data_IF_542672604950
#
_entry.id   IF_542672604950
#
_cell.length_a   1.000
_cell.length_b   1.000
_cell.length_c   1.000
_cell.angle_alpha   90.00
_cell.angle_beta   90.00
_cell.angle_gamma   90.00
#
_symmetry.space_group_name_H-M   'P 1'
#
loop_
_entity.id
_entity.type
_entity.pdbx_description
1 polymer ?
#
# COMPACT_ATOMS: atom_id res chain seq x y z
N UNK A 1 -61.55 -18.93 63.08
CA UNK A 1 -61.31 -20.31 62.28
C UNK A 1 -60.72 -19.54 60.47
N UNK A 2 -60.33 -19.17 60.11
CA UNK A 2 -60.25 -18.53 58.81
C UNK A 2 -58.78 -19.14 58.04
N UNK A 3 -59.68 -19.97 56.81
CA UNK A 3 -58.51 -20.06 55.76
C UNK A 3 -58.08 -19.75 54.81
N UNK A 4 -56.78 -19.08 54.83
CA UNK A 4 -55.87 -17.97 54.15
C UNK A 4 -55.79 -19.01 52.77
N UNK A 5 -56.09 -18.77 51.52
CA UNK A 5 -56.10 -19.51 50.21
C UNK A 5 -55.07 -19.00 49.74
N UNK A 6 -53.62 -19.13 49.42
CA UNK A 6 -52.71 -18.46 48.60
C UNK A 6 -52.77 -18.96 47.05
N UNK A 7 -53.12 -17.68 46.81
CA UNK A 7 -53.03 -17.64 45.10
C UNK A 7 -51.37 -17.36 44.81
N UNK A 8 -51.11 -18.89 43.87
CA UNK A 8 -49.98 -18.51 43.18
C UNK A 8 -50.05 -17.55 41.91
N UNK A 9 -49.39 -16.62 41.91
CA UNK A 9 -49.22 -15.69 40.55
C UNK A 9 -47.70 -16.15 39.76
N UNK A 10 -47.78 -16.87 39.05
CA UNK A 10 -47.18 -17.60 37.76
C UNK A 10 -46.71 -16.53 37.09
N UNK A 11 -45.25 -15.64 37.37
CA UNK A 11 -44.89 -15.25 36.20
C UNK A 11 -44.17 -15.41 35.54
N UNK A 12 -44.52 -15.62 34.35
CA UNK A 12 -44.00 -16.06 32.36
C UNK A 12 -43.05 -14.89 32.03
N UNK A 13 -41.76 -15.17 32.65
CA UNK A 13 -40.69 -13.84 31.79
C UNK A 13 -40.61 -14.39 29.97
N UNK A 14 -41.16 -13.79 29.48
CA UNK A 14 -40.73 -13.91 28.17
C UNK A 14 -39.21 -13.43 27.92
N UNK A 15 -38.27 -14.12 27.64
CA UNK A 15 -36.89 -13.41 27.43
C UNK A 15 -36.64 -13.07 26.12
N UNK A 16 -36.91 -11.95 25.52
CA UNK A 16 -36.87 -10.89 24.21
C UNK A 16 -35.47 -11.30 23.83
N UNK A 17 -34.66 -12.27 23.18
CA UNK A 17 -33.95 -12.34 22.91
C UNK A 17 -33.45 -11.71 21.28
N UNK A 18 -32.95 -10.16 21.80
CA UNK A 18 -32.52 -9.67 20.24
C UNK A 18 -31.50 -9.98 19.56
N UNK A 19 -31.85 -11.24 18.76
CA UNK A 19 -30.51 -10.89 17.46
C UNK A 19 -29.89 -9.56 17.02
N UNK A 20 -28.65 -9.51 17.82
CA UNK A 20 -27.53 -8.57 16.98
C UNK A 20 -27.13 -9.51 16.15
N UNK A 21 -27.68 -8.66 15.15
CA UNK A 21 -27.42 -9.05 13.19
C UNK A 21 -26.27 -7.65 13.61
N UNK A 22 -24.97 -8.31 13.43
CA UNK A 22 -23.73 -7.53 13.11
C UNK A 22 -24.15 -7.26 11.24
N UNK A 23 -23.97 -5.71 11.28
CA UNK A 23 -23.95 -5.14 9.70
C UNK A 23 -23.13 -5.95 9.04
N UNK A 24 -23.05 -7.43 8.55
CA UNK A 24 -22.04 -7.69 7.59
C UNK A 24 -21.42 -6.48 6.74
N UNK A 25 -20.28 -5.78 7.06
CA UNK A 25 -19.12 -4.41 6.27
C UNK A 25 -18.99 -5.35 5.08
N UNK A 26 -19.76 -5.52 3.93
CA UNK A 26 -19.48 -6.15 2.66
C UNK A 26 -18.79 -4.35 2.16
N UNK A 27 -17.74 -4.12 2.77
CA UNK A 27 -16.48 -3.33 2.19
C UNK A 27 -15.93 -3.85 1.39
N UNK A 28 -16.92 -3.20 0.24
CA UNK A 28 -16.14 -3.64 -1.29
C UNK A 28 -15.09 -2.62 -0.99
N UNK A 29 -13.63 -3.15 -0.38
CA UNK A 29 -12.37 -2.47 -0.83
C UNK A 29 -11.98 -1.75 -2.22
N UNK A 30 -12.64 -0.69 -2.73
CA UNK A 30 -12.26 -0.50 -4.05
C UNK A 30 -10.52 -0.30 -3.89
N UNK A 31 -10.29 -1.15 -5.11
CA UNK A 31 -9.18 -1.93 -4.65
C UNK A 31 -7.57 -0.45 -4.87
N UNK A 32 -8.33 0.55 -4.81
CA UNK A 32 -7.18 1.43 -4.36
C UNK A 32 -5.73 1.21 -5.10
N UNK A 33 -4.76 1.46 -4.41
CA UNK A 33 -3.54 1.77 -4.53
C UNK A 33 -2.41 -0.49 -4.66
N UNK A 34 -3.77 -1.03 -3.31
CA UNK A 34 -2.87 -2.03 -3.68
C UNK A 34 -3.09 -3.28 -4.34
N UNK A 35 -2.03 -3.96 -5.20
CA UNK A 35 -1.65 -4.97 -6.27
C UNK A 35 -0.20 -4.59 -6.44
N UNK A 36 -0.22 -4.89 -7.96
CA UNK A 36 0.70 -5.08 -8.57
C UNK A 36 0.88 -4.14 -9.51
N UNK A 37 1.53 -3.78 -9.76
CA UNK A 37 1.75 -2.32 -10.90
C UNK A 37 3.20 -2.66 -11.76
N UNK A 38 2.84 -2.61 -13.40
CA UNK A 38 3.80 -1.95 -14.05
C UNK A 38 4.58 -0.82 -13.64
N UNK A 39 5.20 0.40 -14.08
CA UNK A 39 5.71 1.31 -13.88
C UNK A 39 6.51 2.30 -14.97
N UNK A 40 5.87 2.42 -15.99
CA UNK A 40 7.02 3.82 -16.48
C UNK A 40 7.74 5.14 -15.91
N UNK A 41 8.48 4.74 -15.45
CA UNK A 41 9.73 6.04 -15.06
C UNK A 41 10.45 7.05 -15.91
N UNK A 42 10.22 8.54 -15.87
CA UNK A 42 10.53 9.33 -16.61
C UNK A 42 11.78 10.22 -15.94
N UNK A 43 12.58 9.94 -16.39
CA UNK A 43 13.86 10.09 -16.03
C UNK A 43 14.84 11.61 -16.76
N UNK A 44 15.96 11.84 -16.14
CA UNK A 44 16.66 12.72 -17.25
C UNK A 44 17.52 12.07 -18.39
N UNK A 45 17.97 10.55 -17.80
CA UNK A 45 18.54 9.84 -18.51
C UNK A 45 17.77 9.20 -19.62
N UNK A 46 16.40 9.68 -19.30
CA UNK A 46 15.34 8.43 -20.53
C UNK A 46 14.30 7.44 -19.67
N UNK A 47 13.58 6.94 -20.10
CA UNK A 47 12.33 6.15 -20.06
C UNK A 47 12.92 4.98 -19.23
N UNK A 48 12.68 4.60 -18.11
CA UNK A 48 12.75 2.87 -17.56
C UNK A 48 11.35 2.26 -16.99
N UNK A 49 11.66 1.41 -16.80
CA UNK A 49 10.85 0.29 -15.63
C UNK A 49 10.58 0.01 -14.48
N UNK A 50 9.94 0.14 -13.97
CA UNK A 50 9.82 -0.29 -12.47
C UNK A 50 8.49 -1.96 -12.01
N UNK A 51 8.76 -2.47 -11.49
CA UNK A 51 7.73 -3.44 -10.79
C UNK A 51 6.89 -2.78 -9.42
N UNK A 52 5.86 -2.62 -8.90
CA UNK A 52 5.72 -2.31 -7.91
C UNK A 52 4.47 -3.08 -7.04
N UNK A 53 5.06 -3.15 -6.01
CA UNK A 53 3.49 -4.33 -5.36
C UNK A 53 3.08 -3.78 -4.05
N UNK A 54 1.80 -3.31 -3.97
CA UNK A 54 1.23 -2.48 -2.74
C UNK A 54 0.49 -3.75 -1.88
N UNK A 55 1.46 -3.77 -0.76
CA UNK A 55 0.12 -4.81 0.00
C UNK A 55 -1.08 -4.03 0.93
N UNK A 56 -1.67 -4.81 1.69
CA UNK A 56 -2.79 -4.39 2.29
C UNK A 56 -2.65 -3.59 3.82
N UNK A 57 -1.61 -4.27 4.46
CA UNK A 57 -0.75 -4.37 5.32
C UNK A 57 0.02 -2.69 5.44
N UNK A 58 0.09 -1.75 4.10
CA UNK A 58 1.10 -0.85 4.07
C UNK A 58 2.31 -1.16 3.79
N UNK A 59 2.54 -2.27 3.74
CA UNK A 59 4.10 -2.76 3.03
C UNK A 59 4.21 -2.40 1.68
N UNK A 60 5.03 -2.01 1.11
CA UNK A 60 5.79 -1.84 -0.16
C UNK A 60 7.32 -2.14 -1.06
N UNK A 61 7.02 -3.16 -1.99
CA UNK A 61 8.37 -3.92 -2.66
C UNK A 61 8.65 -2.76 -4.32
N UNK A 62 9.34 -2.73 -4.08
CA UNK A 62 9.90 -2.06 -5.63
C UNK A 62 11.00 -2.85 -6.30
N UNK A 63 10.79 -3.38 -7.84
CA UNK A 63 12.01 -4.47 -8.55
C UNK A 63 12.33 -3.13 -9.61
N UNK A 64 12.77 -2.96 -10.96
CA UNK A 64 13.62 -2.21 -11.58
C UNK A 64 14.41 -2.38 -12.74
N UNK A 65 14.39 -1.93 -14.10
CA UNK A 65 15.33 -2.40 -14.88
C UNK A 65 16.91 -1.84 -14.59
N UNK A 66 17.05 -1.20 -13.31
CA UNK A 66 17.88 -0.52 -12.96
C UNK A 66 19.00 -1.64 -11.96
N UNK A 67 18.65 -3.08 -11.69
CA UNK A 67 19.24 -3.63 -11.54
C UNK A 67 20.24 -3.68 -12.49
N UNK A 68 21.80 -4.43 -12.15
CA UNK A 68 22.38 -4.60 -10.71
C UNK A 68 23.30 -3.61 -9.96
N UNK A 69 22.54 -2.29 -10.57
CA UNK A 69 23.42 -1.28 -9.44
C UNK A 69 22.73 -0.65 -8.73
N UNK A 70 21.17 -1.34 -8.32
CA UNK A 70 20.57 -0.98 -7.54
C UNK A 70 20.04 -2.46 -6.91
N UNK A 71 19.45 -2.50 -5.38
CA UNK A 71 18.40 -3.73 -5.22
C UNK A 71 17.43 -3.30 -5.43
N UNK A 72 16.51 -4.55 -5.38
CA UNK A 72 14.88 -4.52 -4.91
C UNK A 72 14.87 -3.38 -3.51
N UNK A 73 13.83 -2.56 -3.42
CA UNK A 73 13.14 -1.55 -2.76
C UNK A 73 12.09 -2.09 -1.80
N UNK A 74 12.46 -2.00 -0.49
CA UNK A 74 11.50 -2.02 0.71
C UNK A 74 10.93 -0.71 0.96
N UNK A 75 9.48 -0.91 1.80
CA UNK A 75 9.06 0.30 2.05
C UNK A 75 7.89 0.00 2.36
N UNK A 76 7.21 1.22 2.72
CA UNK A 76 5.90 1.57 3.22
C UNK A 76 5.21 2.78 2.67
N UNK A 77 3.79 2.31 2.31
CA UNK A 77 2.78 3.48 1.60
C UNK A 77 1.73 3.66 2.87
N UNK A 78 0.94 4.84 2.48
CA UNK A 78 -0.64 5.12 3.47
C UNK A 78 -0.97 5.94 2.44
N UNK A 79 -2.57 5.74 2.58
CA UNK A 79 -3.68 6.91 1.45
C UNK A 79 -3.40 8.56 2.52
N UNK A 80 -3.56 9.68 2.01
CA UNK A 80 -3.37 10.52 2.07
C UNK A 80 -4.40 11.13 2.08
N UNK A 81 -5.37 11.24 0.87
CA UNK A 81 -6.73 11.87 0.20
C UNK A 81 -7.58 10.86 -0.35
N UNK A 82 -8.44 11.22 -0.90
CA UNK A 82 -9.19 10.79 -1.50
C UNK A 82 -8.73 9.11 -2.49
N UNK A 83 -7.98 9.85 -3.80
CA UNK A 83 -7.46 8.95 -4.33
C UNK A 83 -5.59 8.89 -4.57
N UNK A 84 -5.49 9.87 -3.08
CA UNK A 84 -3.98 10.32 -2.81
C UNK A 84 -3.17 8.98 -1.79
N UNK A 85 -1.76 9.38 -2.44
CA UNK A 85 -0.92 7.97 -1.55
C UNK A 85 0.52 8.87 -1.66
N UNK A 86 1.06 8.26 -0.27
CA UNK A 86 2.60 8.36 -0.43
C UNK A 86 3.11 7.23 0.17
N UNK A 87 4.34 7.12 -0.52
CA UNK A 87 4.87 6.05 -0.62
C UNK A 87 6.81 6.55 -0.25
N UNK A 88 7.37 5.30 0.81
CA UNK A 88 8.78 5.61 0.61
C UNK A 88 9.33 4.19 0.43
N UNK A 89 10.50 3.72 0.31
CA UNK A 89 11.17 2.90 -0.06
C UNK A 89 12.93 2.87 -0.15
N UNK A 90 13.39 1.83 0.32
CA UNK A 90 14.83 1.77 0.35
C UNK A 90 15.69 1.26 -0.25
N UNK A 91 16.43 1.61 -1.03
CA UNK A 91 17.28 -0.05 -1.82
C UNK A 91 18.59 0.38 -1.63
N UNK A 92 19.66 -0.51 -1.55
CA UNK A 92 21.04 -0.92 -1.95
C UNK A 92 21.85 -0.10 -3.24
N UNK A 93 22.34 0.44 -3.40
CA UNK A 93 23.78 0.87 -4.37
C UNK A 93 24.33 -0.13 -4.47
N UNK A 94 24.57 -0.20 -5.84
CA UNK A 94 26.13 -1.08 -6.04
C UNK A 94 26.70 -0.58 -7.46
N UNK A 95 28.31 -0.41 -6.95
CA UNK A 95 29.53 -0.25 -8.21
C UNK A 95 29.70 -1.01 -9.42
N UNK A 96 30.00 -1.26 -10.14
CA UNK A 96 30.03 -2.06 -11.46
C UNK A 96 30.63 -3.09 -11.09
N UNK A 97 31.55 -3.38 -9.89
CA UNK A 97 32.25 -4.45 -8.98
C UNK A 97 31.02 -5.19 -8.17
N UNK A 98 29.88 -4.83 -7.82
CA UNK A 98 28.71 -5.16 -7.02
C UNK A 98 29.08 -4.97 -5.69
N UNK A 99 29.97 -3.87 -5.53
CA UNK A 99 30.48 -3.61 -4.31
C UNK A 99 29.55 -2.91 -3.39
N UNK A 100 28.89 -2.65 -2.45
CA UNK A 100 28.30 -1.87 -1.97
C UNK A 100 28.58 -0.28 -1.74
N UNK A 101 27.62 0.56 -2.27
CA UNK A 101 28.60 1.96 -1.95
C UNK A 101 27.00 2.83 -1.33
N UNK A 102 26.57 2.19 -0.53
CA UNK A 102 25.58 3.35 0.06
C UNK A 102 23.64 2.67 -0.49
N UNK A 103 23.26 3.74 0.06
CA UNK A 103 21.98 3.68 -0.65
C UNK A 103 20.64 4.58 -1.06
N UNK A 104 19.18 4.60 -2.08
CA UNK A 104 18.39 5.54 -2.39
C UNK A 104 17.45 4.91 -1.09
N UNK A 105 17.20 6.30 -0.96
CA UNK A 105 15.58 6.94 -0.35
C UNK A 105 14.57 7.77 -1.57
N UNK A 106 13.32 6.59 -1.65
CA UNK A 106 12.66 7.67 -2.66
C UNK A 106 11.25 7.81 -2.02
N UNK A 107 10.68 8.62 -2.17
CA UNK A 107 9.74 9.05 -1.45
C UNK A 107 8.80 9.32 -2.59
N UNK A 108 7.38 8.75 -3.04
CA UNK A 108 6.64 8.67 -3.72
C UNK A 108 5.19 9.44 -3.74
N UNK A 109 4.78 10.37 -4.04
CA UNK A 109 3.43 11.26 -4.26
C UNK A 109 2.48 10.28 -5.21
N UNK A 110 1.37 9.67 -5.15
CA UNK A 110 0.63 8.80 -5.93
C UNK A 110 -0.85 9.34 -5.98
N UNK A 111 -1.12 10.00 -7.28
CA UNK A 111 -2.65 9.93 -7.58
C UNK A 111 -3.19 8.74 -8.77
N UNK A 112 -4.22 8.29 -7.70
CA UNK A 112 -5.00 7.70 -8.74
C UNK A 112 -5.52 7.49 -9.52
N UNK A 113 -6.07 6.75 -11.04
CA UNK A 113 -6.26 7.10 -12.47
C UNK A 113 -8.35 6.60 -11.99
N UNK A 114 -9.58 7.01 -12.17
CA UNK A 114 -10.82 6.70 -12.63
C UNK A 114 -10.97 5.47 -12.85
N UNK A 115 -11.33 4.54 -11.75
CA UNK A 115 -10.93 3.00 -11.68
C UNK A 115 -10.06 2.18 -11.39
N UNK A 116 -9.15 2.70 -10.63
CA UNK A 116 -7.76 1.93 -9.97
C UNK A 116 -7.56 1.33 -10.69
N UNK A 117 -7.17 1.18 -12.23
CA UNK A 117 -6.35 0.50 -13.14
C UNK A 117 -5.09 1.00 -13.58
N UNK A 118 -5.06 2.26 -13.27
CA UNK A 118 -3.96 3.61 -13.38
C UNK A 118 -3.50 4.66 -12.31
N UNK A 119 -2.35 5.40 -12.39
CA UNK A 119 -1.80 5.87 -11.22
C UNK A 119 -0.87 7.10 -12.22
N UNK A 120 -0.94 8.08 -11.64
CA UNK A 120 0.54 9.47 -12.19
C UNK A 120 0.87 9.47 -10.50
N UNK A 121 2.30 9.73 -10.37
CA UNK A 121 3.06 9.69 -9.66
C UNK A 121 4.50 10.75 -9.78
N UNK A 122 4.90 11.49 -8.69
CA UNK A 122 5.99 12.27 -8.82
C UNK A 122 6.94 11.06 -7.37
N UNK A 123 8.35 11.44 -7.97
CA UNK A 123 8.80 10.44 -6.94
C UNK A 123 10.26 11.37 -6.47
N UNK A 124 10.69 11.60 -5.32
CA UNK A 124 12.23 12.11 -4.46
C UNK A 124 12.90 11.53 -5.00
N UNK A 125 14.00 11.40 -5.46
CA UNK A 125 14.99 10.20 -5.16
C UNK A 125 16.38 10.72 -4.31
N UNK A 126 16.82 10.52 -3.14
CA UNK A 126 17.75 10.93 -1.95
C UNK A 126 19.19 10.06 -1.99
N UNK A 127 19.69 10.26 -2.87
CA UNK A 127 21.19 9.47 -2.79
C UNK A 127 21.63 9.75 -1.74
N UNK A 128 22.10 8.37 -1.26
CA UNK A 128 23.44 7.88 0.33
C UNK A 128 24.11 7.53 0.09
N UNK A 129 25.87 8.04 0.87
CA UNK A 129 26.47 7.31 0.90
C UNK A 129 26.58 6.23 2.13
N UNK A 130 27.38 5.32 2.60
CA UNK A 130 27.79 4.29 3.30
C UNK A 130 27.64 5.09 4.92
N UNK A 131 27.82 6.13 4.95
CA UNK A 131 27.54 6.81 6.41
C UNK A 131 26.02 7.34 6.72
N UNK A 132 25.16 7.11 5.33
CA UNK A 132 23.93 7.50 5.36
C UNK A 132 23.40 9.28 5.24
N UNK A 133 24.72 9.53 4.63
CA UNK A 133 24.97 11.06 4.46
C UNK A 133 24.37 11.09 2.73
N UNK A 134 22.83 11.99 2.93
CA UNK A 134 22.64 12.45 1.58
C UNK A 134 23.43 13.56 1.02
N UNK A 135 24.09 12.81 -0.69
CA UNK A 135 25.09 13.25 -1.28
C UNK A 135 24.56 13.44 -2.76
N UNK A 136 22.99 13.43 -2.90
CA UNK A 136 22.41 14.11 -4.18
C UNK A 136 20.92 14.07 -4.43
N UNK A 137 20.16 14.27 -5.04
CA UNK A 137 18.66 14.40 -5.62
C UNK A 137 18.52 14.83 -6.62
N UNK A 138 17.70 13.86 -6.88
CA UNK A 138 16.84 14.03 -8.08
C UNK A 138 15.07 14.17 -8.25
N UNK A 139 14.22 14.13 -8.94
CA UNK A 139 12.94 14.14 -9.11
C UNK A 139 12.49 13.52 -10.38
N UNK A 140 11.54 12.90 -10.18
CA UNK A 140 11.18 11.47 -11.40
C UNK A 140 9.52 11.68 -11.77
N UNK A 141 9.09 11.47 -12.73
CA UNK A 141 7.84 11.43 -13.17
C UNK A 141 7.59 9.71 -12.60
N UNK A 142 6.77 9.41 -12.82
CA UNK A 142 5.82 8.13 -12.51
C UNK A 142 4.28 7.77 -13.36
N UNK A 143 4.32 6.62 -14.24
CA UNK A 143 2.98 6.63 -14.47
C UNK A 143 2.58 4.73 -14.64
N UNK A 144 1.82 4.70 -13.84
CA UNK A 144 1.59 3.00 -13.46
C UNK A 144 0.40 2.20 -14.19
N UNK A 145 0.83 1.24 -14.73
CA UNK A 145 -0.74 0.55 -15.01
C UNK A 145 -0.67 -1.16 -14.00
N UNK A 146 -1.68 -1.37 -13.88
CA UNK A 146 -2.23 -2.82 -13.34
C UNK A 146 -2.13 -3.64 -13.49
N UNK A 147 -1.14 -4.45 -13.18
CA UNK A 147 -1.12 -5.85 -13.73
C UNK A 147 -2.08 -6.81 -13.21
N UNK A 148 -3.03 -7.00 -14.32
CA UNK A 148 -4.28 -8.25 -14.43
C UNK A 148 -3.75 -9.63 -15.11
N UNK A 149 -4.35 -10.07 -14.05
CA UNK A 149 -4.56 -11.67 -14.20
C UNK A 149 -5.23 -11.97 -15.79
N UNK A 150 -4.38 -12.75 -16.58
CA UNK A 150 -4.40 -12.71 -17.77
C UNK A 150 -5.24 -14.40 -18.15
N UNK A 151 -6.60 -14.40 -18.48
CA UNK A 151 -7.00 -15.90 -18.96
C UNK A 151 -6.03 -16.72 -19.41
N UNK A 152 -6.10 -18.00 -18.47
CA UNK A 152 -4.98 -18.70 -19.59
C UNK A 152 -5.61 -19.48 -21.18
#
# INVERSE_FOLDING_TARGET
MFKFRSVLLSLLTTALVAGFASPGSTGETSPGLVGAWIVTVSRPAGVGKNLLTFSSDGTFFRSGDTHPVLSGGHGAWKRVGDREFDATYIAFRFDENRKWIGSTKTRIHIISGPGDNEFTGVAKVSTRDLQDKEVGTSEVRLQGKRIQVEPF
#
